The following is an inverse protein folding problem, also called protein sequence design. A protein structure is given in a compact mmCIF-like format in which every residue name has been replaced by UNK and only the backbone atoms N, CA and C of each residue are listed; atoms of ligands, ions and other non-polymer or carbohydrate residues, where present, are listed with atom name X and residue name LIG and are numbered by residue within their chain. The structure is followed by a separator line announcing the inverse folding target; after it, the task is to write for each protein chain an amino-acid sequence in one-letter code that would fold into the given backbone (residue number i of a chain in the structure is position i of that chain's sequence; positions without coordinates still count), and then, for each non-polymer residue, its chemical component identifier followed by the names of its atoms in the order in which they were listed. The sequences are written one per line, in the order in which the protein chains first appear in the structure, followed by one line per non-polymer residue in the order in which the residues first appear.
data_IF_690598188836
#
_entry.id   IF_690598188836
#
_cell.length_a   1.000
_cell.length_b   1.000
_cell.length_c   1.000
_cell.angle_alpha   90.00
_cell.angle_beta   90.00
_cell.angle_gamma   90.00
#
_symmetry.space_group_name_H-M   'P 1'
#
loop_
_entity.id
_entity.type
_entity.pdbx_description
1 polymer ?
#
# COMPACT_ATOMS: atom_id res chain seq x y z
N UNK A 1 18.66 -4.37 18.66
CA UNK A 1 17.22 -5.19 17.65
C UNK A 1 18.13 -5.18 16.82
N UNK A 2 18.29 -6.77 15.94
CA UNK A 2 18.36 -7.44 14.70
C UNK A 2 17.65 -6.66 13.45
N UNK A 3 18.29 -5.85 12.96
CA UNK A 3 17.19 -5.13 11.56
C UNK A 3 15.99 -6.20 10.73
N UNK A 4 15.21 -5.94 10.88
CA UNK A 4 14.01 -6.88 10.53
C UNK A 4 13.50 -6.49 8.69
N UNK A 5 13.68 -5.18 8.69
CA UNK A 5 13.68 -4.91 7.19
C UNK A 5 13.32 -5.49 6.11
N UNK A 6 14.36 -6.60 6.12
CA UNK A 6 14.32 -7.67 5.08
C UNK A 6 12.89 -8.13 4.83
N UNK A 7 12.63 -8.62 6.38
CA UNK A 7 11.55 -10.01 6.46
C UNK A 7 10.13 -8.97 6.41
N UNK A 8 10.15 -7.60 6.35
CA UNK A 8 9.10 -6.63 6.22
C UNK A 8 9.10 -6.51 4.76
N UNK A 9 10.12 -6.68 4.33
CA UNK A 9 10.48 -6.77 2.25
C UNK A 9 9.67 -7.43 1.83
N UNK A 10 10.20 -8.84 2.31
CA UNK A 10 9.66 -10.13 2.04
C UNK A 10 7.86 -10.18 1.82
N UNK A 11 7.57 -9.53 2.85
CA UNK A 11 5.99 -9.77 3.48
C UNK A 11 5.46 -8.76 2.46
N UNK A 12 5.29 -7.62 2.28
CA UNK A 12 5.47 -7.38 1.47
C UNK A 12 5.12 -7.72 -0.32
N UNK A 13 6.30 -7.90 -0.54
CA UNK A 13 5.99 -8.83 -1.84
C UNK A 13 5.04 -10.06 -2.05
N UNK A 14 4.92 -10.93 -0.82
CA UNK A 14 4.00 -12.09 -0.54
C UNK A 14 2.40 -11.33 -0.96
N UNK A 15 2.31 -9.75 -0.27
CA UNK A 15 1.14 -9.58 -0.71
C UNK A 15 0.50 -8.87 -1.89
N UNK A 16 1.55 -8.49 -2.04
CA UNK A 16 1.57 -7.94 -3.70
C UNK A 16 0.93 -9.50 -4.65
N UNK A 17 2.00 -10.28 -4.39
CA UNK A 17 1.98 -11.39 -5.43
C UNK A 17 0.28 -12.40 -4.96
N UNK A 18 -0.30 -11.88 -3.67
CA UNK A 18 -1.75 -12.32 -3.71
C UNK A 18 -2.52 -11.38 -3.98
N UNK A 19 -2.11 -9.95 -4.50
CA UNK A 19 -2.79 -9.08 -5.23
C UNK A 19 -2.87 -9.14 -6.65
N UNK A 20 -1.82 -9.68 -7.24
CA UNK A 20 -1.87 -9.98 -8.33
C UNK A 20 -3.10 -11.26 -8.79
N UNK A 21 -2.74 -12.04 -7.86
CA UNK A 21 -3.38 -13.53 -7.35
C UNK A 21 -5.28 -13.09 -7.95
N UNK A 22 -5.50 -12.10 -7.09
CA UNK A 22 -6.92 -12.05 -6.45
C UNK A 22 -7.29 -11.29 -7.49
N UNK A 23 -6.65 -10.29 -8.65
CA UNK A 23 -6.97 -9.58 -9.95
C UNK A 23 -7.43 -10.63 -10.52
N UNK A 24 -6.25 -11.38 -10.68
CA UNK A 24 -6.70 -12.60 -11.91
C UNK A 24 -7.62 -13.25 -11.72
N UNK A 25 -8.34 -13.50 -10.30
CA UNK A 25 -9.38 -14.29 -10.16
C UNK A 25 -10.38 -13.64 -10.29
N UNK A 26 -10.67 -12.31 -10.63
CA UNK A 26 -11.71 -11.19 -10.32
C UNK A 26 -12.33 -10.97 -9.02
N UNK A 27 -11.60 -11.11 -8.08
CA UNK A 27 -11.86 -10.57 -6.58
C UNK A 27 -11.18 -9.20 -6.50
N UNK A 28 -11.89 -8.08 -7.19
CA UNK A 28 -10.81 -6.70 -6.88
C UNK A 28 -11.00 -6.64 -5.61
N UNK A 29 -12.21 -6.93 -4.68
CA UNK A 29 -11.78 -6.44 -3.31
C UNK A 29 -10.91 -6.70 -2.73
N UNK A 30 -10.70 -8.12 -2.75
CA UNK A 30 -9.21 -8.32 -2.47
C UNK A 30 -8.22 -8.56 -2.75
N UNK A 31 -8.38 -8.12 -4.25
CA UNK A 31 -6.93 -7.39 -4.61
C UNK A 31 -6.81 -6.08 -3.79
N UNK A 32 -7.13 -5.37 -4.20
CA UNK A 32 -7.19 -3.78 -3.60
C UNK A 32 -6.52 -3.75 -2.18
N UNK A 33 -7.81 -4.98 -1.03
CA UNK A 33 -7.01 -4.66 0.44
C UNK A 33 -5.77 -5.55 0.35
N UNK A 34 -5.05 -6.34 -0.21
CA UNK A 34 -3.45 -7.32 -0.49
C UNK A 34 -3.02 -6.29 -0.98
N UNK A 35 -3.23 -5.35 -1.95
CA UNK A 35 -2.57 -4.19 -1.92
C UNK A 35 -1.96 -3.19 -1.16
N UNK A 36 -2.81 -3.04 -0.66
CA UNK A 36 -3.11 -1.90 0.53
C UNK A 36 -1.86 -2.30 1.87
N UNK A 37 -2.03 -3.98 1.86
CA UNK A 37 -0.98 -4.80 2.64
C UNK A 37 0.30 -4.34 2.78
N UNK A 38 0.75 -4.38 1.17
CA UNK A 38 2.17 -4.95 0.70
C UNK A 38 2.35 -3.19 0.93
N UNK A 39 1.68 -2.31 0.21
CA UNK A 39 2.34 -1.18 0.69
C UNK A 39 2.48 -0.81 2.23
N UNK A 40 1.68 -0.89 2.83
CA UNK A 40 1.64 -0.58 4.51
C UNK A 40 3.32 -1.53 4.93
N UNK A 41 3.66 -2.92 4.38
CA UNK A 41 4.75 -3.39 4.92
C UNK A 41 6.14 -2.87 4.23
N UNK A 42 6.21 -2.57 3.26
CA UNK A 42 6.88 -2.35 2.16
C UNK A 42 7.76 -1.08 2.32
N UNK A 43 6.69 -0.19 3.53
CA UNK A 43 6.98 1.06 3.71
C UNK A 43 8.30 0.86 4.45
N UNK A 44 9.57 1.62 4.19
CA UNK A 44 10.94 1.97 4.78
C UNK A 44 10.19 2.89 5.99
N UNK A 45 9.63 2.35 7.16
CA UNK A 45 9.46 2.68 8.50
C UNK A 45 10.72 4.17 9.00
N UNK A 46 11.63 3.28 8.62
CA UNK A 46 12.73 3.96 9.18
C UNK A 46 13.48 5.48 8.24
N UNK A 47 12.50 5.35 7.30
CA UNK A 47 12.89 6.72 6.68
C UNK A 47 11.82 7.47 6.64
N UNK A 48 11.00 7.62 6.73
CA UNK A 48 9.82 8.28 6.35
C UNK A 48 9.87 9.71 7.81
N UNK A 49 10.52 10.93 7.31
CA UNK A 49 10.51 11.85 8.15
C UNK A 49 9.55 12.99 7.77
N UNK A 50 9.13 14.25 8.42
CA UNK A 50 8.28 15.23 8.29
C UNK A 50 7.68 15.20 6.45
N UNK A 51 8.42 15.63 5.80
CA UNK A 51 8.26 15.74 4.30
C UNK A 51 7.92 14.44 3.63
N UNK A 52 8.03 12.83 3.76
CA UNK A 52 7.18 12.21 2.98
C UNK A 52 5.87 11.83 3.98
N UNK A 53 5.83 11.85 4.92
CA UNK A 53 4.65 11.97 5.57
C UNK A 53 3.57 13.02 4.82
N UNK A 54 3.85 14.21 4.65
CA UNK A 54 3.37 15.41 4.27
C UNK A 54 2.67 15.45 2.90
N UNK A 55 3.40 14.13 1.73
CA UNK A 55 3.39 14.00 0.54
C UNK A 55 2.80 12.81 0.17
N UNK A 56 2.43 11.76 1.51
CA UNK A 56 1.48 10.81 1.60
C UNK A 56 0.32 11.13 2.21
N UNK A 57 0.26 12.41 2.94
CA UNK A 57 -1.08 13.14 2.55
C UNK A 57 -1.62 13.65 1.86
N UNK A 58 -0.93 14.36 1.33
CA UNK A 58 -1.33 14.78 -0.22
C UNK A 58 -2.16 14.35 -0.94
N UNK A 59 -0.89 12.79 -1.27
CA UNK A 59 -1.86 11.71 -2.30
C UNK A 59 -2.91 11.05 -2.04
N UNK A 60 -2.77 10.86 -0.55
CA UNK A 60 -3.79 10.39 -0.17
C UNK A 60 -5.84 10.83 -0.46
N UNK A 61 -5.53 12.47 0.03
CA UNK A 61 -6.20 13.52 -0.41
C UNK A 61 -6.41 13.62 -1.73
N UNK A 62 -5.63 13.21 -2.45
CA UNK A 62 -5.90 13.63 -4.26
C UNK A 62 -6.65 12.26 -4.71
N UNK A 63 -6.53 11.37 -4.28
CA UNK A 63 -7.18 10.05 -4.82
C UNK A 63 -8.72 10.40 -4.00
N UNK A 64 -8.81 10.89 -2.59
CA UNK A 64 -9.97 10.55 -2.09
C UNK A 64 -10.89 11.51 -2.68
N UNK A 65 -10.33 12.86 -3.04
CA UNK A 65 -11.06 14.08 -4.25
C UNK A 65 -11.98 12.90 -5.66
N UNK A 66 -10.78 12.24 -6.02
CA UNK A 66 -10.93 11.71 -7.49
C UNK A 66 -11.87 10.74 -7.50
N UNK A 67 -12.03 10.24 -6.28
CA UNK A 67 -12.80 9.19 -5.99
C UNK A 67 -14.11 9.46 -5.35
N UNK A 68 -14.60 10.78 -4.49
CA UNK A 68 -15.57 11.53 -4.62
C UNK A 68 -16.29 12.28 -5.99
N UNK A 69 -15.35 12.50 -6.90
CA UNK A 69 -15.81 13.21 -8.07
C UNK A 69 -16.34 12.21 -8.81
N UNK A 70 -16.07 10.68 -9.08
CA UNK A 70 -16.22 9.70 -9.77
C UNK A 70 -17.79 8.92 -9.17
N UNK A 71 -17.98 9.34 -7.79
CA UNK A 71 -19.59 8.91 -7.08
C UNK A 71 -20.66 9.88 -6.90
N UNK A 72 -20.36 11.95 -7.91
CA UNK A 72 -21.48 12.26 -8.01
C UNK A 72 -22.22 12.00 -9.60
#
# INVERSE_FOLDING_TARGET
MPNRARDWLNQALRDLEQAEDSRRAGRHEWACFAAQQAAEKGAPFEHYGPLQSEEAIRYAREIFEFSRAQMA
#
